data_IF_762464799804
#
_entry.id   IF_762464799804
#
_cell.length_a   1.000
_cell.length_b   1.000
_cell.length_c   1.000
_cell.angle_alpha   90.00
_cell.angle_beta   90.00
_cell.angle_gamma   90.00
#
_symmetry.space_group_name_H-M   'P 1'
#
loop_
_entity.id
_entity.type
_entity.pdbx_description
1 polymer ?
#
# COMPACT_ATOMS: atom_id res chain seq x y z
N UNK A 1 -35.88 -33.63 -19.45
CA UNK A 1 -35.48 -33.77 -17.95
C UNK A 1 -33.69 -33.69 -17.97
N UNK A 2 -33.30 -32.44 -17.77
CA UNK A 2 -32.20 -31.80 -17.87
C UNK A 2 -32.07 -30.74 -16.69
N UNK A 3 -31.20 -31.91 -15.27
CA UNK A 3 -31.03 -31.40 -14.31
C UNK A 3 -30.34 -29.96 -14.10
N UNK A 4 -30.38 -28.86 -14.20
CA UNK A 4 -29.83 -27.56 -14.08
C UNK A 4 -29.08 -27.88 -12.86
N UNK A 5 -28.10 -28.45 -12.38
CA UNK A 5 -27.51 -27.80 -10.77
C UNK A 5 -26.85 -26.37 -10.65
N UNK A 6 -27.57 -25.45 -9.93
CA UNK A 6 -27.24 -24.52 -9.73
C UNK A 6 -26.63 -24.38 -8.38
N UNK A 7 -25.10 -24.54 -8.28
CA UNK A 7 -24.31 -24.55 -7.27
C UNK A 7 -24.94 -23.23 -6.35
N UNK A 8 -25.81 -23.18 -5.68
CA UNK A 8 -26.03 -22.62 -4.23
C UNK A 8 -24.33 -22.16 -3.77
N UNK A 9 -24.19 -20.52 -3.78
CA UNK A 9 -23.36 -20.35 -3.42
C UNK A 9 -23.98 -20.17 -1.77
N UNK A 10 -22.88 -21.06 -0.56
CA UNK A 10 -23.43 -20.98 0.76
C UNK A 10 -23.09 -19.52 1.04
N UNK A 11 -24.02 -18.72 1.52
CA UNK A 11 -23.72 -17.59 2.22
C UNK A 11 -21.87 -17.92 3.35
N UNK A 12 -21.63 -17.31 3.45
CA UNK A 12 -19.97 -16.90 4.22
C UNK A 12 -20.89 -17.11 5.58
N UNK A 13 -20.98 -18.06 5.94
CA UNK A 13 -21.47 -18.45 7.77
C UNK A 13 -20.13 -17.33 8.27
N UNK A 14 -20.00 -16.46 9.18
CA UNK A 14 -19.25 -15.67 10.13
C UNK A 14 -17.98 -16.44 10.60
N UNK A 15 -17.12 -16.78 9.92
CA UNK A 15 -16.00 -17.84 10.32
C UNK A 15 -15.77 -16.56 11.37
N UNK A 16 -15.11 -17.17 12.81
CA UNK A 16 -14.87 -16.24 13.91
C UNK A 16 -14.00 -15.74 13.77
N UNK A 17 -13.63 -14.29 13.26
CA UNK A 17 -12.43 -13.80 13.01
C UNK A 17 -11.53 -13.94 14.29
N UNK A 18 -10.27 -14.85 13.78
CA UNK A 18 -9.40 -14.97 14.46
C UNK A 18 -8.71 -14.17 14.37
N UNK A 19 -8.38 -13.66 15.87
CA UNK A 19 -7.27 -12.33 15.64
C UNK A 19 -6.09 -12.96 15.43
N UNK A 20 -5.23 -12.24 14.71
CA UNK A 20 -3.74 -11.65 14.24
C UNK A 20 -3.21 -11.03 15.44
N UNK A 21 -2.76 -11.91 16.86
CA UNK A 21 -2.16 -11.25 17.62
C UNK A 21 -0.61 -10.83 17.47
N UNK A 22 0.20 -10.90 16.81
CA UNK A 22 1.57 -10.86 15.96
C UNK A 22 1.24 -9.74 15.07
N UNK A 23 -0.04 -9.03 14.77
CA UNK A 23 -0.17 -8.27 13.69
C UNK A 23 -0.70 -6.73 14.54
N UNK A 24 -1.32 -6.91 15.29
CA UNK A 24 -1.65 -6.27 16.30
C UNK A 24 -0.93 -5.75 17.66
N UNK A 25 0.07 -6.43 18.05
CA UNK A 25 0.86 -6.27 18.87
C UNK A 25 1.86 -5.44 18.21
N UNK A 26 2.91 -5.58 16.84
CA UNK A 26 3.29 -5.14 16.36
C UNK A 26 3.10 -3.61 15.79
N UNK A 27 1.33 -3.24 15.60
CA UNK A 27 0.76 -2.33 15.33
C UNK A 27 1.01 -1.67 16.26
N UNK A 28 0.58 -2.24 17.34
CA UNK A 28 0.92 -1.04 19.18
C UNK A 28 2.08 -0.79 19.22
N UNK A 29 3.08 -1.72 18.87
CA UNK A 29 4.46 -1.19 19.42
C UNK A 29 5.02 -0.48 18.38
N UNK A 30 5.27 0.13 16.60
CA UNK A 30 4.70 0.92 16.41
C UNK A 30 4.38 2.67 16.78
N UNK A 31 3.19 2.64 17.20
CA UNK A 31 2.38 3.62 17.57
C UNK A 31 2.72 4.09 18.73
N UNK A 32 3.23 3.21 20.16
CA UNK A 32 3.66 3.34 21.02
C UNK A 32 5.04 4.24 20.98
N UNK A 33 6.14 4.09 20.21
CA UNK A 33 7.20 4.00 20.08
C UNK A 33 7.45 5.42 19.21
N UNK A 34 5.87 5.84 18.35
CA UNK A 34 6.30 7.26 17.94
C UNK A 34 5.72 7.79 19.34
N UNK A 35 5.61 7.76 19.93
CA UNK A 35 4.66 8.81 21.31
C UNK A 35 6.11 9.03 22.29
N UNK A 36 7.19 8.72 21.72
CA UNK A 36 8.39 9.34 22.03
C UNK A 36 8.86 10.29 21.70
N UNK A 37 8.38 10.90 20.31
CA UNK A 37 9.07 11.74 19.79
C UNK A 37 8.05 13.33 20.58
N UNK A 38 7.21 12.53 21.33
CA UNK A 38 7.23 13.81 22.75
C UNK A 38 7.92 14.42 23.47
N UNK A 39 9.48 13.56 23.78
CA UNK A 39 9.89 14.01 24.77
C UNK A 39 11.12 14.94 23.65
N UNK A 40 11.31 15.84 24.74
CA UNK A 40 12.10 16.54 24.18
C UNK A 40 13.59 16.09 23.66
N UNK A 41 13.76 15.35 24.36
CA UNK A 41 15.42 14.89 23.75
C UNK A 41 15.18 14.08 22.75
N UNK A 42 14.31 14.09 21.84
CA UNK A 42 13.98 13.40 20.76
C UNK A 42 13.54 13.87 19.65
N UNK A 43 13.20 15.02 19.66
CA UNK A 43 13.39 16.26 18.99
C UNK A 43 14.59 16.71 18.06
N UNK A 44 14.23 16.57 17.19
CA UNK A 44 15.63 17.39 15.92
C UNK A 44 15.49 17.48 14.69
N UNK A 45 15.07 18.26 14.03
CA UNK A 45 14.79 18.79 12.56
C UNK A 45 15.62 18.22 11.95
N UNK A 46 16.50 17.96 11.99
CA UNK A 46 17.35 16.63 11.04
C UNK A 46 16.51 15.33 11.39
N UNK A 47 16.14 15.14 12.36
CA UNK A 47 15.20 13.65 13.07
C UNK A 47 13.92 14.00 12.25
N UNK A 48 13.36 15.03 12.13
CA UNK A 48 11.61 15.67 11.15
C UNK A 48 12.17 15.77 9.70
N UNK A 49 13.37 15.97 8.67
CA UNK A 49 13.50 16.08 7.52
C UNK A 49 14.01 14.79 7.51
N UNK A 50 14.52 13.97 8.35
CA UNK A 50 14.75 12.64 7.75
C UNK A 50 13.34 11.65 7.84
N UNK A 51 12.73 12.14 8.71
CA UNK A 51 11.37 11.21 8.44
C UNK A 51 10.54 11.49 7.17
N UNK A 52 10.20 12.86 6.80
CA UNK A 52 9.46 13.22 6.17
C UNK A 52 10.38 12.24 4.47
N UNK A 53 11.29 12.56 4.32
CA UNK A 53 12.21 12.27 3.45
C UNK A 53 11.94 10.57 3.35
N UNK A 54 12.05 9.85 4.04
CA UNK A 54 12.07 8.30 3.82
C UNK A 54 10.61 8.15 4.02
N UNK A 55 9.72 8.77 4.52
CA UNK A 55 8.20 9.12 4.24
C UNK A 55 7.63 8.86 2.56
N UNK A 56 8.79 9.67 1.88
CA UNK A 56 8.67 10.14 0.41
C UNK A 56 8.82 8.34 -0.23
N UNK A 57 10.24 7.84 0.38
CA UNK A 57 11.06 6.99 -0.26
C UNK A 57 10.26 5.89 0.16
N UNK A 58 9.45 5.70 1.42
CA UNK A 58 8.73 4.24 1.23
C UNK A 58 7.29 4.39 0.89
N UNK A 59 6.85 5.84 1.08
CA UNK A 59 5.38 5.48 0.66
C UNK A 59 5.50 5.71 -0.73
N UNK A 60 6.34 7.41 -1.63
CA UNK A 60 5.94 7.81 -2.63
C UNK A 60 6.41 6.71 -3.82
N UNK A 61 7.95 6.39 -3.43
CA UNK A 61 8.79 5.63 -4.31
C UNK A 61 8.92 3.82 -3.66
N UNK A 62 8.49 3.68 -2.63
CA UNK A 62 7.89 1.99 -2.38
C UNK A 62 6.96 1.91 -2.95
N UNK A 63 5.91 1.98 -2.31
CA UNK A 63 4.72 1.55 -1.83
C UNK A 63 4.04 2.26 -3.45
N UNK A 64 3.57 3.65 -3.71
CA UNK A 64 3.17 3.67 -4.75
C UNK A 64 3.39 3.71 -6.31
N UNK A 65 4.95 3.88 -6.38
CA UNK A 65 5.59 3.57 -7.27
C UNK A 65 5.86 2.05 -7.62
N UNK A 66 6.52 1.40 -6.99
CA UNK A 66 7.33 0.26 -6.85
C UNK A 66 6.29 -0.97 -6.89
N UNK A 67 5.34 -1.09 -5.40
CA UNK A 67 4.40 -2.00 -5.09
C UNK A 67 3.11 -2.02 -5.90
N UNK A 68 2.17 -0.38 -5.96
CA UNK A 68 1.45 -0.49 -5.93
C UNK A 68 1.19 -0.82 -8.13
N UNK A 69 1.72 0.21 -8.58
CA UNK A 69 1.91 1.10 -10.27
C UNK A 69 2.74 -0.32 -10.87
N UNK A 70 4.10 -0.49 -10.25
CA UNK A 70 4.97 -1.06 -10.86
C UNK A 70 4.35 -2.94 -10.78
N UNK A 71 4.70 -2.69 -9.76
CA UNK A 71 4.46 -4.40 -9.54
C UNK A 71 2.79 -5.17 -9.70
N UNK A 72 2.05 -4.32 -8.96
CA UNK A 72 0.61 -4.94 -8.50
C UNK A 72 -0.28 -5.03 -10.11
N UNK A 73 0.21 -3.89 -11.14
CA UNK A 73 -0.87 -3.22 -12.00
C UNK A 73 -0.10 -3.43 -12.96
N UNK A 74 1.20 -3.64 -13.00
CA UNK A 74 2.00 -3.44 -14.06
C UNK A 74 1.57 -2.48 -15.65
N UNK A 75 1.68 -1.13 -14.79
CA UNK A 75 1.56 -0.04 -15.52
C UNK A 75 2.18 0.42 -16.35
N UNK A 76 3.83 -0.10 -15.93
CA UNK A 76 4.70 0.41 -16.92
C UNK A 76 6.02 -0.90 -16.27
N UNK A 77 6.85 -0.74 -17.20
CA UNK A 77 8.54 -1.58 -16.96
C UNK A 77 9.71 -0.92 -17.15
N UNK A 78 10.22 -1.28 -15.90
CA UNK A 78 11.94 -0.71 -15.89
C UNK A 78 12.90 -1.90 -15.56
N UNK A 79 13.85 -1.70 -16.24
CA UNK A 79 14.94 -2.50 -15.63
C UNK A 79 15.29 -3.41 -14.55
N UNK A 80 15.72 -4.85 -14.42
CA UNK A 80 15.04 -5.42 -13.14
C UNK A 80 15.59 -5.09 -11.67
N UNK A 81 17.41 -4.67 -12.13
CA UNK A 81 17.95 -4.04 -10.75
C UNK A 81 16.62 -2.76 -10.09
N UNK A 82 16.32 -1.88 -11.16
CA UNK A 82 15.67 -0.48 -10.59
C UNK A 82 14.07 -1.02 -9.66
N UNK A 83 13.69 -1.93 -10.50
CA UNK A 83 12.46 -2.99 -10.26
C UNK A 83 12.51 -3.15 -8.50
N UNK A 84 13.95 -4.01 -8.36
CA UNK A 84 14.54 -4.56 -7.26
C UNK A 84 14.62 -3.49 -6.27
N UNK A 85 15.32 -2.20 -6.05
CA UNK A 85 15.34 -0.97 -5.51
C UNK A 85 13.84 -0.44 -5.22
N UNK A 86 12.98 0.04 -5.86
CA UNK A 86 11.92 0.29 -5.66
C UNK A 86 10.97 -0.55 -4.81
N UNK A 87 11.07 -2.03 -5.18
CA UNK A 87 10.38 -2.65 -4.10
C UNK A 87 11.36 -3.06 -2.83
N UNK A 88 12.09 -2.77 -2.96
CA UNK A 88 13.23 -2.71 -1.63
C UNK A 88 12.59 -1.72 -0.73
N UNK A 89 12.36 -0.43 -1.21
CA UNK A 89 11.96 1.07 -0.82
C UNK A 89 10.58 0.73 -0.56
N UNK A 90 9.58 0.06 -1.02
CA UNK A 90 8.56 -0.41 -0.23
C UNK A 90 8.76 -1.16 1.29
N UNK A 91 9.35 -2.23 1.28
CA UNK A 91 10.04 -3.26 2.08
C UNK A 91 9.93 -2.46 3.89
N UNK A 92 10.45 -1.28 3.15
CA UNK A 92 11.05 -0.42 4.53
C UNK A 92 9.74 0.25 5.64
N UNK A 93 8.33 0.03 4.34
CA UNK A 93 7.21 0.73 4.99
C UNK A 93 6.71 -0.43 5.80
N UNK A 94 6.84 -1.64 6.55
CA UNK A 94 6.64 -2.69 7.32
C UNK A 94 4.90 -2.90 6.55
N UNK A 95 4.47 -2.95 5.57
CA UNK A 95 3.33 -3.40 5.80
C UNK A 95 2.64 -4.46 4.95
N UNK A 96 3.70 -5.55 5.84
CA UNK A 96 3.48 -6.49 5.35
C UNK A 96 4.51 -6.98 4.58
N UNK A 97 4.68 -8.19 3.75
CA UNK A 97 5.93 -8.82 2.60
C UNK A 97 4.94 -8.09 1.50
N UNK A 98 6.09 -8.00 0.81
CA UNK A 98 5.84 -7.22 -0.70
C UNK A 98 4.34 -8.47 -2.02
N UNK A 99 4.83 -9.87 -1.63
CA UNK A 99 4.06 -10.68 -2.01
C UNK A 99 2.67 -10.71 -1.38
N UNK A 100 2.96 -10.59 -0.24
CA UNK A 100 1.50 -10.26 0.66
C UNK A 100 0.10 -9.19 0.29
N UNK A 101 1.32 -8.26 0.67
CA UNK A 101 0.58 -6.90 -0.14
C UNK A 101 0.05 -6.57 -1.66
N UNK A 102 0.92 -7.26 -2.30
CA UNK A 102 -0.05 -7.58 -4.07
C UNK A 102 -0.75 -7.99 -3.94
N UNK A 103 -1.13 -9.88 -3.44
CA UNK A 103 -2.01 -10.46 -3.83
C UNK A 103 -3.43 -9.93 -2.94
N UNK A 104 -3.18 -9.14 -1.80
CA UNK A 104 -3.85 -8.50 -1.20
C UNK A 104 -4.60 -7.38 -2.12
N UNK A 105 -3.78 -6.39 -2.43
CA UNK A 105 -4.42 -5.27 -3.61
C UNK A 105 -5.07 -5.95 -4.52
N UNK A 106 -4.24 -6.98 -5.35
CA UNK A 106 -5.42 -7.78 -6.43
C UNK A 106 -6.41 -8.03 -6.40
N UNK A 107 -6.69 -8.73 -4.93
CA UNK A 107 -8.10 -9.10 -4.38
C UNK A 107 -8.98 -8.39 -4.27
N UNK A 108 -8.57 -7.10 -3.58
CA UNK A 108 -8.92 -5.93 -3.40
C UNK A 108 -9.85 -5.44 -5.13
N UNK A 109 -8.96 -5.39 -5.63
CA UNK A 109 -9.73 -5.06 -7.11
C UNK A 109 -10.79 -5.85 -7.53
N UNK A 110 -10.49 -7.49 -7.22
CA UNK A 110 -11.32 -7.91 -7.76
C UNK A 110 -13.01 -7.81 -7.25
N UNK A 111 -12.62 -8.08 -6.10
CA UNK A 111 -13.56 -8.02 -5.33
C UNK A 111 -14.28 -6.56 -4.52
N UNK A 112 -13.50 -5.66 -4.53
CA UNK A 112 -13.62 -4.50 -3.59
C UNK A 112 -15.60 -3.65 -3.39
N UNK A 113 -15.35 -3.51 -2.42
CA UNK A 113 -16.78 -3.40 -1.44
C UNK A 113 -17.63 -4.49 -1.75
N UNK A 114 -16.94 -5.72 -1.67
CA UNK A 114 -18.02 -6.75 -1.72
C UNK A 114 -17.27 -7.79 -0.06
N UNK A 115 -17.88 -8.92 -0.34
CA UNK A 115 -17.35 -9.64 0.88
C UNK A 115 -16.07 -10.63 1.01
N UNK A 116 -15.35 -10.58 -0.42
CA UNK A 116 -13.90 -11.06 -0.66
C UNK A 116 -12.92 -10.12 -0.44
N UNK A 117 -13.45 -8.51 -0.31
CA UNK A 117 -12.61 -7.47 -0.25
C UNK A 117 -11.86 -7.79 1.23
N UNK A 118 -10.54 -7.77 1.33
CA UNK A 118 -9.62 -7.97 2.77
C UNK A 118 -10.70 -6.51 3.45
N UNK A 119 -10.68 -5.29 3.30
CA UNK A 119 -10.42 -4.12 3.66
C UNK A 119 -12.10 -3.47 3.16
N UNK A 120 -13.12 -4.75 2.74
CA UNK A 120 -14.33 -3.94 2.37
C UNK A 120 -14.64 -3.15 3.29
N UNK A 121 -15.29 -2.19 2.19
CA UNK A 121 -15.82 -0.02 2.88
C UNK A 121 -17.17 -0.43 3.82
N UNK A 122 -18.44 -1.60 3.08
CA UNK A 122 -18.92 -1.35 3.49
C UNK A 122 -19.49 -2.48 5.06
N UNK A 123 -18.24 -2.06 5.71
CA UNK A 123 -17.65 -2.60 7.26
C UNK A 123 -17.71 -1.97 8.01
N UNK A 124 -17.28 -0.85 7.36
CA UNK A 124 -17.25 0.61 7.98
C UNK A 124 -16.20 1.46 7.90
N UNK A 125 -15.54 2.38 8.18
CA UNK A 125 -14.48 3.60 8.16
C UNK A 125 -13.41 2.59 9.06
N UNK A 126 -13.72 2.22 10.15
CA UNK A 126 -12.67 1.55 10.81
C UNK A 126 -12.05 0.52 10.28
N UNK A 127 -12.99 0.06 9.76
CA UNK A 127 -12.68 -1.59 9.54
C UNK A 127 -12.03 -1.99 8.39
N UNK A 128 -12.22 -0.79 7.03
CA UNK A 128 -11.12 -0.52 5.93
C UNK A 128 -9.89 0.12 6.00
N UNK A 129 -9.85 0.84 7.30
CA UNK A 129 -8.96 1.57 8.12
C UNK A 129 -7.71 1.09 8.33
N UNK A 130 -7.96 0.33 9.65
CA UNK A 130 -7.02 -1.00 10.15
C UNK A 130 -7.59 -2.18 10.87
N UNK A 131 -9.02 -2.14 11.25
CA UNK A 131 -9.45 -3.43 12.20
C UNK A 131 -8.83 -4.69 11.43
N UNK A 132 -9.23 -4.64 9.72
CA UNK A 132 -9.09 -6.05 8.81
C UNK A 132 -7.89 -6.42 9.43
N UNK A 133 -6.73 -5.61 9.66
CA UNK A 133 -5.70 -6.33 9.09
C UNK A 133 -5.14 -7.18 10.89
N UNK A 134 -6.05 -7.11 12.01
CA UNK A 134 -6.16 -8.06 13.03
C UNK A 134 -6.73 -8.89 12.64
N UNK A 135 -7.57 -9.48 11.63
CA UNK A 135 -8.14 -11.09 11.19
C UNK A 135 -7.85 -11.62 10.21
N UNK A 136 -7.79 -12.77 10.32
CA UNK A 136 -7.94 -14.16 9.37
C UNK A 136 -9.13 -13.70 8.20
N UNK A 137 -8.22 -13.18 7.26
CA UNK A 137 -9.38 -13.23 5.98
C UNK A 137 -9.62 -14.27 5.24
N UNK A 138 -10.65 -14.98 5.35
CA UNK A 138 -11.47 -15.87 4.41
C UNK A 138 -10.78 -16.18 2.61
N UNK A 139 -10.37 -14.98 2.37
CA UNK A 139 -9.91 -15.01 1.30
C UNK A 139 -8.44 -15.85 0.99
N UNK A 140 -8.10 -15.93 1.92
CA UNK A 140 -6.78 -17.01 2.27
C UNK A 140 -6.94 -18.50 1.40
N UNK A 141 -7.54 -18.83 0.98
CA UNK A 141 -7.66 -20.22 0.49
C UNK A 141 -7.44 -20.28 -1.44
N UNK A 142 -7.18 -18.98 -1.72
CA UNK A 142 -7.08 -19.11 -3.02
C UNK A 142 -5.58 -18.26 -3.00
N UNK A 143 -5.14 -17.59 -2.47
CA UNK A 143 -4.56 -16.61 -2.17
C UNK A 143 -3.00 -16.74 -3.75
N UNK A 144 -2.62 -18.13 -3.58
CA UNK A 144 -1.85 -18.33 -5.11
C UNK A 144 -1.89 -18.05 -6.50
N UNK A 145 -3.25 -17.80 -6.71
CA UNK A 145 -3.64 -17.41 -7.74
C UNK A 145 -3.30 -15.85 -8.50
N UNK A 146 -3.36 -14.87 -7.34
CA UNK A 146 -3.07 -13.89 -7.66
C UNK A 146 -1.63 -13.35 -7.62
N UNK A 147 -0.41 -14.12 -7.28
CA UNK A 147 0.93 -13.73 -7.25
C UNK A 147 1.88 -14.65 -7.78
N UNK A 148 0.99 -15.18 -8.63
CA UNK A 148 1.51 -16.37 -9.85
C UNK A 148 2.82 -15.87 -10.51
N UNK A 149 2.92 -14.44 -11.18
CA UNK A 149 4.26 -13.59 -11.89
C UNK A 149 5.23 -13.19 -10.55
N UNK A 150 4.92 -13.19 -9.28
CA UNK A 150 6.28 -13.19 -8.24
C UNK A 150 6.53 -14.09 -7.28
N UNK A 151 5.69 -15.03 -7.30
CA UNK A 151 5.99 -15.97 -6.25
C UNK A 151 6.87 -16.78 -5.78
N UNK A 152 7.67 -17.29 -7.37
CA UNK A 152 8.93 -17.93 -7.42
C UNK A 152 10.58 -17.03 -7.64
N UNK A 153 10.55 -15.71 -7.42
CA UNK A 153 11.02 -14.41 -7.25
C UNK A 153 11.93 -14.68 -6.17
N UNK A 154 13.35 -14.83 -6.17
CA UNK A 154 13.95 -14.73 -5.05
C UNK A 154 14.22 -13.72 -4.00
N UNK A 155 14.47 -12.40 -5.08
CA UNK A 155 14.60 -11.02 -4.72
C UNK A 155 12.84 -10.79 -3.30
N UNK A 156 12.17 -11.24 -4.01
CA UNK A 156 10.57 -10.89 -3.26
C UNK A 156 10.38 -11.91 -2.22
N UNK A 157 11.00 -12.59 -2.70
CA UNK A 157 10.94 -14.30 -1.00
C UNK A 157 11.74 -13.46 -0.13
N UNK A 158 12.76 -13.19 -0.22
CA UNK A 158 13.95 -12.37 0.56
C UNK A 158 12.62 -11.20 0.87
N UNK A 159 13.00 -10.61 0.31
CA UNK A 159 12.25 -9.00 1.08
C UNK A 159 10.66 -9.41 1.81
N UNK A 160 10.03 -10.43 1.42
CA UNK A 160 8.51 -10.58 2.05
C UNK A 160 8.95 -11.36 3.18
N UNK A 161 10.34 -11.86 3.65
CA UNK A 161 10.66 -13.18 5.04
C UNK A 161 11.08 -11.78 5.70
N UNK A 162 11.75 -11.12 4.89
CA UNK A 162 13.06 -10.33 6.09
C UNK A 162 12.66 -8.78 6.34
N UNK A 163 11.80 -8.16 6.00
CA UNK A 163 10.97 -6.94 5.81
C UNK A 163 11.20 -6.54 7.26
N UNK A 164 10.93 -7.00 8.22
CA UNK A 164 11.11 -6.60 9.63
C UNK A 164 12.59 -6.55 10.36
N UNK A 165 13.20 -8.06 10.08
CA UNK A 165 15.24 -7.56 10.07
C UNK A 165 15.20 -6.49 9.41
N UNK A 166 15.20 -6.22 8.25
CA UNK A 166 15.40 -5.27 7.24
C UNK A 166 15.09 -4.09 7.87
N UNK A 167 13.92 -3.65 8.48
CA UNK A 167 13.83 -2.49 9.29
C UNK A 167 14.46 -2.28 10.68
N UNK A 168 14.91 -3.54 10.89
CA UNK A 168 15.52 -3.56 12.48
C UNK A 168 17.01 -3.30 12.62
N UNK A 169 17.57 -3.53 10.97
CA UNK A 169 19.23 -3.05 10.19
C UNK A 169 19.33 -1.45 10.27
N UNK A 170 17.67 -1.33 9.43
CA UNK A 170 17.85 0.25 9.32
C UNK A 170 17.58 1.22 10.52
N UNK A 171 16.63 0.64 11.15
CA UNK A 171 16.93 1.55 12.91
C UNK A 171 18.23 1.68 13.54
N UNK A 172 19.09 0.59 13.50
CA UNK A 172 20.48 0.70 14.12
C UNK A 172 21.50 1.54 13.49
N UNK A 173 21.37 1.77 11.64
CA UNK A 173 21.82 2.90 10.78
C UNK A 173 21.61 3.73 11.80
N UNK A 174 20.42 4.09 11.51
CA UNK A 174 20.14 5.40 12.07
C UNK A 174 20.17 5.86 13.55
N UNK A 175 20.31 5.05 14.32
CA UNK A 175 20.85 4.83 15.92
C UNK A 175 22.54 5.20 15.65
N UNK A 176 23.47 4.76 14.86
CA UNK A 176 24.60 5.44 14.60
C UNK A 176 24.51 6.58 14.38
N UNK A 177 23.40 7.37 13.19
CA UNK A 177 24.13 8.25 12.76
C UNK A 177 23.41 9.65 13.49
N UNK A 178 22.84 9.41 14.05
CA UNK A 178 21.89 10.40 15.32
C UNK A 178 21.00 10.03 16.65
N UNK A 179 21.38 8.76 16.93
CA UNK A 179 20.52 8.60 17.77
C UNK A 179 19.47 7.75 18.15
N UNK A 180 18.75 7.87 19.15
CA UNK A 180 17.46 7.97 19.47
C UNK A 180 16.32 8.97 18.40
N UNK A 181 17.02 10.02 18.48
CA UNK A 181 16.49 11.19 17.86
C UNK A 181 16.38 10.36 16.55
N UNK A 182 17.25 9.75 15.97
CA UNK A 182 16.88 9.54 14.35
C UNK A 182 16.06 8.15 14.02
N UNK A 183 16.17 7.22 15.54
CA UNK A 183 15.24 5.88 15.18
C UNK A 183 13.61 6.50 16.03
N UNK A 184 13.22 7.39 16.49
CA UNK A 184 12.16 8.10 16.86
C UNK A 184 11.67 8.25 15.79
N UNK A 185 12.28 9.37 14.85
CA UNK A 185 11.73 10.05 13.85
C UNK A 185 11.35 8.93 12.20
N UNK A 186 12.85 8.71 12.50
CA UNK A 186 12.79 7.75 11.11
C UNK A 186 12.44 7.02 10.75
N UNK A 187 12.29 5.95 11.92
CA UNK A 187 11.47 4.49 12.18
C UNK A 187 10.16 4.90 12.54
N UNK A 188 9.72 5.11 13.86
CA UNK A 188 8.51 5.02 14.31
C UNK A 188 7.93 5.90 13.49
N UNK A 189 7.94 7.50 14.14
CA UNK A 189 7.08 8.24 13.24
C UNK A 189 6.38 7.90 12.14
N UNK A 190 7.50 8.50 11.20
CA UNK A 190 7.63 7.75 9.59
C UNK A 190 6.84 6.90 9.20
N UNK A 191 6.70 5.71 9.85
CA UNK A 191 6.24 4.24 9.80
C UNK A 191 4.36 4.51 10.38
N UNK A 192 4.06 5.24 11.22
CA UNK A 192 2.76 5.74 11.71
C UNK A 192 2.18 6.45 10.34
N UNK A 193 2.82 7.75 9.64
CA UNK A 193 2.53 8.48 9.34
C UNK A 193 2.28 7.93 7.54
N UNK A 194 3.41 6.92 7.83
CA UNK A 194 3.42 5.82 6.13
C UNK A 194 2.20 5.60 6.22
N UNK A 195 1.62 4.70 7.18
CA UNK A 195 0.33 3.63 7.81
C UNK A 195 -0.77 4.26 7.24
N UNK A 196 -1.04 5.43 8.21
CA UNK A 196 -2.43 6.57 8.32
C UNK A 196 -2.01 6.82 6.39
N UNK A 197 -0.99 7.36 5.59
CA UNK A 197 -1.62 7.73 4.12
C UNK A 197 -2.01 6.72 3.11
N UNK A 198 -1.38 5.30 4.00
CA UNK A 198 -1.80 4.52 3.05
C UNK A 198 -3.32 3.93 3.21
N UNK A 199 -3.49 3.72 4.89
CA UNK A 199 -4.73 3.13 5.16
C UNK A 199 -5.98 3.83 4.94
N UNK A 200 -5.60 5.56 4.54
CA UNK A 200 -6.36 6.53 3.59
C UNK A 200 -7.19 6.57 2.85
N UNK A 201 -6.21 5.50 1.94
CA UNK A 201 -6.60 5.16 0.66
C UNK A 201 -7.33 3.94 0.71
N UNK A 202 -7.52 3.65 1.16
CA UNK A 202 -8.79 2.31 1.50
C UNK A 202 -10.05 2.78 2.62
N UNK A 203 -9.30 3.76 3.25
CA UNK A 203 -10.87 4.05 3.70
C UNK A 203 -11.71 5.21 4.02
N UNK A 204 -10.63 6.67 3.38
CA UNK A 204 -11.40 7.71 3.15
C UNK A 204 -11.76 7.83 1.57
N UNK A 205 -11.32 6.88 0.84
CA UNK A 205 -11.33 7.42 -0.80
C UNK A 205 -12.27 6.42 -1.24
N UNK A 206 -12.90 5.33 -0.05
CA UNK A 206 -14.64 5.01 -0.27
C UNK A 206 -15.56 5.73 0.59
N UNK A 207 -15.22 6.69 0.60
CA UNK A 207 -16.13 7.32 1.88
C UNK A 207 -16.62 8.97 1.51
N UNK A 208 -15.53 9.57 1.13
CA UNK A 208 -15.33 11.12 1.15
C UNK A 208 -14.81 11.37 -0.42
N UNK A 209 -14.96 12.10 -1.13
CA UNK A 209 -14.88 12.59 -2.28
C UNK A 209 -15.67 12.87 -3.51
N UNK A 210 -15.54 13.13 -4.55
CA UNK A 210 -16.15 12.72 -5.90
C UNK A 210 -16.38 11.36 -6.74
N UNK A 211 -16.83 11.23 -7.58
CA UNK A 211 -16.78 10.13 -8.28
C UNK A 211 -16.58 11.29 -9.82
N UNK A 212 -16.26 10.34 -10.97
CA UNK A 212 -15.31 10.91 -12.04
C UNK A 212 -16.37 9.74 -13.38
N UNK A 213 -15.55 8.19 -13.16
CA UNK A 213 -16.43 7.35 -13.61
C UNK A 213 -16.78 6.40 -12.94
N UNK A 214 -17.46 5.61 -14.02
CA UNK A 214 -18.21 4.36 -12.78
C UNK A 214 -16.79 3.03 -12.88
N UNK A 215 -16.94 2.36 -11.68
CA UNK A 215 -15.93 1.17 -10.96
C UNK A 215 -16.59 0.24 -11.05
N UNK A 216 -17.84 0.23 -10.50
CA UNK A 216 -19.14 -0.66 -9.89
C UNK A 216 -18.03 -1.03 -8.26
N UNK A 217 -17.79 -0.47 -7.94
CA UNK A 217 -17.59 0.02 -6.23
C UNK A 217 -17.71 1.23 -5.94
N UNK A 218 -17.07 1.58 -4.28
CA UNK A 218 -17.71 3.07 -3.86
C UNK A 218 -16.33 3.99 -3.31
N UNK A 219 -15.85 3.50 -4.30
CA UNK A 219 -14.03 4.19 -4.63
C UNK A 219 -14.60 5.91 -5.21
N UNK A 220 -13.66 6.73 -4.58
CA UNK A 220 -13.85 8.26 -5.01
C UNK A 220 -12.45 8.87 -5.13
N UNK A 221 -12.06 10.15 -5.76
CA UNK A 221 -11.71 11.09 -5.49
C UNK A 221 -11.64 12.28 -4.63
N UNK A 222 -10.32 11.88 -3.81
CA UNK A 222 -10.09 12.60 -3.21
C UNK A 222 -8.62 13.23 -2.65
N UNK A 223 -8.72 15.05 -2.82
CA UNK A 223 -7.49 15.26 -3.02
C UNK A 223 -6.40 15.19 -1.68
N UNK A 224 -6.87 15.77 -1.07
CA UNK A 224 -6.20 15.54 0.41
C UNK A 224 -5.47 14.52 1.05
N UNK A 225 -6.15 12.83 0.42
CA UNK A 225 -5.74 12.22 0.17
C UNK A 225 -4.55 11.97 -0.73
N UNK A 226 -5.14 12.36 -2.00
CA UNK A 226 -3.70 12.53 -2.90
C UNK A 226 -2.21 13.14 -2.34
N UNK A 227 -2.97 14.16 -1.85
CA UNK A 227 -1.74 15.18 -1.33
C UNK A 227 -0.41 14.35 -0.44
N UNK A 228 -1.39 13.31 0.55
CA UNK A 228 -0.62 12.48 1.72
C UNK A 228 -0.16 11.68 1.06
N UNK A 229 -0.68 10.78 -0.13
CA UNK A 229 -0.09 9.87 -0.64
C UNK A 229 0.26 9.92 -2.19
N UNK A 230 0.56 11.03 -2.26
CA UNK A 230 1.82 11.08 -3.95
C UNK A 230 0.54 10.44 -5.00
N UNK A 231 -0.55 10.60 -4.80
CA UNK A 231 -1.67 10.78 -6.09
C UNK A 231 -2.27 9.39 -5.73
N UNK A 232 -2.31 8.82 -5.13
CA UNK A 232 -3.03 7.47 -4.83
C UNK A 232 -4.42 8.27 -4.49
N UNK A 233 -5.15 8.94 -3.61
CA UNK A 233 -6.10 9.72 -3.88
C UNK A 233 -7.39 10.00 -4.59
N UNK A 234 -6.30 9.83 -5.91
CA UNK A 234 -7.63 9.38 -7.46
C UNK A 234 -7.85 8.60 -7.78
N UNK A 235 -8.47 7.67 -6.61
CA UNK A 235 -8.87 6.49 -6.31
C UNK A 235 -10.02 5.79 -7.10
N UNK A 236 -11.29 6.82 -7.35
CA UNK A 236 -12.39 6.25 -8.14
C UNK A 236 -11.52 6.39 -10.01
N UNK A 237 -10.92 7.59 -9.88
CA UNK A 237 -9.83 7.10 -11.50
C UNK A 237 -9.36 5.71 -11.57
N UNK A 238 -8.16 5.44 -10.66
CA UNK A 238 -7.74 4.57 -10.03
C UNK A 238 -8.29 2.91 -10.74
N UNK A 239 -9.72 3.38 -9.40
CA UNK A 239 -10.40 1.59 -9.72
C UNK A 239 -11.60 1.52 -11.27
N UNK A 240 -11.41 2.72 -12.05
CA UNK A 240 -12.04 2.19 -13.18
C UNK A 240 -11.02 1.99 -14.31
N UNK A 241 -9.31 2.48 -13.59
CA UNK A 241 -8.66 2.04 -15.22
C UNK A 241 -7.19 1.99 -14.11
N UNK A 242 -7.49 0.75 -13.53
CA UNK A 242 -6.39 0.19 -12.60
C UNK A 242 -4.92 -0.13 -13.76
N UNK A 243 -4.80 -0.65 -15.15
CA UNK A 243 -3.93 -0.76 -15.96
C UNK A 243 -3.02 0.43 -15.92
N UNK A 244 -3.47 1.58 -15.67
CA UNK A 244 -3.16 2.86 -15.83
C UNK A 244 -1.97 3.31 -14.92
N UNK A 245 -1.39 3.77 -15.42
CA UNK A 245 0.39 4.82 -14.98
C UNK A 245 -0.17 5.75 -14.55
N UNK A 246 -1.30 6.48 -14.45
CA UNK A 246 -1.74 7.74 -14.10
C UNK A 246 -3.23 7.83 -13.97
N UNK A 247 -3.13 8.32 -12.45
CA UNK A 247 -4.19 8.32 -11.64
C UNK A 247 -5.16 9.12 -11.84
N UNK A 248 -4.51 10.61 -11.91
CA UNK A 248 -4.67 12.24 -11.90
C UNK A 248 -5.33 12.16 -13.65
N UNK A 249 -6.41 12.23 -13.26
CA UNK A 249 -6.80 12.48 -14.85
C UNK A 249 -7.51 13.69 -15.63
N UNK A 250 -7.72 14.90 -14.51
CA UNK A 250 -7.51 16.00 -15.04
C UNK A 250 -5.99 16.77 -13.97
N UNK A 251 -6.72 18.13 -15.30
CA UNK A 251 -4.72 19.02 -14.98
C UNK A 251 -4.69 19.05 -13.69
N UNK A 252 -5.96 19.72 -13.10
CA UNK A 252 -5.79 19.68 -11.54
C UNK A 252 -5.42 18.49 -10.79
N UNK A 253 -5.72 17.21 -10.66
CA UNK A 253 -5.89 16.09 -10.09
C UNK A 253 -3.95 15.93 -10.26
N UNK A 254 -3.49 16.65 -9.37
CA UNK A 254 -1.75 16.73 -9.19
C UNK A 254 -1.46 15.00 -8.93
N UNK A 255 -0.62 14.27 -9.54
CA UNK A 255 0.02 13.02 -9.56
C UNK A 255 1.30 12.54 -9.02
N UNK A 256 1.88 13.05 -7.83
CA UNK A 256 3.28 13.06 -7.82
C UNK A 256 4.22 11.94 -8.63
N UNK A 257 3.46 10.84 -8.63
CA UNK A 257 3.84 9.20 -8.52
C UNK A 257 3.47 9.45 -10.02
N UNK A 258 2.35 9.83 -10.77
CA UNK A 258 3.04 10.06 -12.38
C UNK A 258 3.71 10.54 -13.02
N UNK A 259 4.25 11.53 -12.21
CA UNK A 259 5.16 12.99 -12.29
C UNK A 259 6.46 12.41 -12.46
N UNK A 260 6.58 11.01 -11.81
CA UNK A 260 7.83 10.46 -11.58
C UNK A 260 8.05 9.70 -12.40
N UNK A 261 7.29 8.97 -12.74
CA UNK A 261 7.13 7.71 -14.25
C UNK A 261 7.59 8.61 -15.12
N UNK A 262 7.06 10.14 -15.34
CA UNK A 262 7.47 10.57 -16.38
C UNK A 262 8.58 11.22 -16.48
N UNK A 263 9.39 11.59 -15.04
CA UNK A 263 10.78 11.68 -15.62
C UNK A 263 11.63 10.30 -15.94
N UNK A 264 11.31 9.02 -15.19
CA UNK A 264 11.73 7.65 -15.46
C UNK A 264 11.96 8.13 -17.41
N UNK A 265 10.63 8.13 -17.92
CA UNK A 265 10.56 7.90 -19.18
C UNK A 265 11.29 8.96 -19.96
N UNK A 266 11.02 10.15 -19.54
CA UNK A 266 12.18 11.05 -20.23
C UNK A 266 13.34 10.51 -19.99
N UNK A 267 14.64 9.73 -19.37
CA UNK A 267 15.61 9.49 -18.67
C UNK A 267 15.67 7.89 -19.38
N UNK A 268 14.40 7.40 -20.22
CA UNK A 268 14.57 6.01 -21.20
C UNK A 268 14.22 4.58 -20.27
N UNK A 269 14.09 4.88 -18.81
CA UNK A 269 14.43 3.72 -17.89
C UNK A 269 12.57 3.28 -17.30
N UNK A 270 11.89 4.50 -17.52
CA UNK A 270 10.21 3.39 -18.01
C UNK A 270 9.91 3.41 -19.23
N UNK A 271 9.90 2.04 -19.77
CA UNK A 271 8.95 1.69 -20.31
C UNK A 271 7.59 1.16 -20.78
N UNK A 272 7.02 0.88 -21.80
CA UNK A 272 5.88 -0.12 -22.14
C UNK A 272 4.70 0.58 -21.01
N UNK A 273 4.58 2.03 -20.84
CA UNK A 273 3.72 2.89 -20.00
C UNK A 273 2.36 2.98 -20.45
N UNK A 274 1.55 2.52 -19.97
CA UNK A 274 0.19 2.21 -19.81
C UNK A 274 -0.73 3.33 -19.52
N UNK A 275 -1.39 3.77 -20.27
CA UNK A 275 -2.02 5.03 -20.24
C UNK A 275 -4.14 4.76 -20.39
N UNK A 276 -5.04 5.11 -20.05
CA UNK A 276 -6.57 5.65 -20.53
C UNK A 276 -6.26 6.09 -22.07
N UNK A 277 -7.02 5.11 -23.14
CA UNK A 277 -7.22 5.56 -24.35
C UNK A 277 -8.51 6.69 -24.14
N UNK A 278 -8.28 7.94 -25.11
CA UNK A 278 -9.28 9.31 -24.60
C UNK A 278 -10.08 8.23 -26.27
#
# INVERSE_FOLDING_TARGET
>A
MTVATTTEEKPLESLPHRLKWGVLLFIAFVHIGAMFAFLPSNFSWAAVALAVFFHWVTGGVGITLGWHRLVTHRSFQVPKLLEYFLVFCGTLSCEGGVINWVGSHRIHHLHSDQALDPHDSNQGFWWSHIIWMFYVDPADLDFSRYIKDIADDPVYQFLQKYFIPIQVVFGVILYLLGGWSFVVWGVFVRLVITFHSTWLVNSATHKFGYRTYESGDRSTNCWWVALISYGEGWHNNHHAFQYSARHGMQWWEIDLTWMTIQLLQALGLATKVKLVEK
#
